data_IF_711974292354
#
_entry.id   IF_711974292354
#
_cell.length_a   1.000
_cell.length_b   1.000
_cell.length_c   1.000
_cell.angle_alpha   90.00
_cell.angle_beta   90.00
_cell.angle_gamma   90.00
#
_symmetry.space_group_name_H-M   'P 1'
#
loop_
_entity.id
_entity.type
_entity.pdbx_description
1 polymer ?
#
# COMPACT_ATOMS: atom_id res chain seq x y z
N UNK A 1 -10.87 20.21 -22.29
CA UNK A 1 -11.11 19.08 -20.87
C UNK A 1 -11.17 17.83 -21.07
N UNK A 2 -9.96 17.26 -20.72
CA UNK A 2 -9.81 15.72 -21.10
C UNK A 2 -10.41 15.13 -19.72
N UNK A 3 -11.01 14.27 -20.16
CA UNK A 3 -11.96 13.29 -19.33
C UNK A 3 -10.74 12.15 -19.12
N UNK A 4 -10.13 12.43 -18.28
CA UNK A 4 -9.16 11.15 -17.31
C UNK A 4 -10.44 10.42 -16.80
N UNK A 5 -10.47 9.25 -17.67
CA UNK A 5 -11.09 8.31 -16.89
C UNK A 5 -10.14 7.69 -15.83
N UNK A 6 -10.04 8.57 -14.71
CA UNK A 6 -9.32 8.38 -13.32
C UNK A 6 -9.78 7.04 -12.55
N UNK A 7 -9.17 5.97 -12.77
CA UNK A 7 -9.39 4.33 -11.87
C UNK A 7 -8.15 5.18 -10.84
N UNK A 8 -7.83 6.38 -10.93
CA UNK A 8 -7.45 6.81 -9.32
C UNK A 8 -8.68 7.56 -8.35
N UNK A 9 -8.44 7.17 -7.24
CA UNK A 9 -9.37 7.93 -6.39
C UNK A 9 -8.86 9.83 -6.12
N UNK A 10 -9.40 10.79 -6.06
CA UNK A 10 -9.37 11.86 -5.40
C UNK A 10 -8.27 12.00 -4.23
N UNK A 11 -8.53 11.16 -3.53
CA UNK A 11 -6.94 10.63 -2.56
C UNK A 11 -6.06 10.54 -2.74
N UNK A 12 -5.91 9.49 -4.08
CA UNK A 12 -4.79 9.10 -4.83
C UNK A 12 -3.68 10.41 -5.59
N UNK A 13 -4.93 10.90 -6.20
CA UNK A 13 -4.33 12.35 -7.05
C UNK A 13 -3.67 13.25 -6.37
N UNK A 14 -4.40 13.68 -5.23
CA UNK A 14 -3.87 14.37 -4.15
C UNK A 14 -2.26 14.21 -3.50
N UNK A 15 -2.71 12.88 -3.54
CA UNK A 15 -1.39 12.16 -3.21
C UNK A 15 -0.27 12.59 -4.11
N UNK A 16 -0.36 11.72 -5.41
CA UNK A 16 0.41 11.93 -6.46
C UNK A 16 1.19 13.40 -6.51
N UNK A 17 -0.14 14.16 -6.69
CA UNK A 17 0.48 15.93 -6.43
C UNK A 17 1.45 16.43 -5.57
N UNK A 18 1.46 16.03 -4.06
CA UNK A 18 2.23 16.42 -3.09
C UNK A 18 3.66 15.37 -3.09
N UNK A 19 3.78 14.23 -3.98
CA UNK A 19 4.67 13.19 -4.64
C UNK A 19 5.40 14.04 -5.88
N UNK A 20 5.12 14.94 -6.13
CA UNK A 20 5.37 15.92 -7.65
C UNK A 20 5.45 15.48 -8.35
N UNK A 21 4.40 14.82 -8.87
CA UNK A 21 4.03 14.12 -9.44
C UNK A 21 3.15 14.92 -10.61
N UNK A 22 3.92 15.29 -12.23
CA UNK A 22 3.38 15.95 -12.95
C UNK A 22 1.81 15.38 -14.01
N UNK A 23 1.31 15.50 -14.32
CA UNK A 23 -0.31 14.95 -15.36
C UNK A 23 0.02 14.32 -16.49
N UNK A 24 1.43 14.31 -16.96
CA UNK A 24 2.30 12.84 -17.71
C UNK A 24 2.44 12.17 -17.08
N UNK A 25 2.92 12.25 -16.12
CA UNK A 25 3.37 11.11 -14.94
C UNK A 25 2.59 10.39 -14.20
N UNK A 26 1.60 11.44 -13.90
CA UNK A 26 -0.19 10.69 -13.48
C UNK A 26 -0.51 9.91 -14.44
N UNK A 27 -0.74 10.03 -15.25
CA UNK A 27 -1.54 9.32 -16.37
C UNK A 27 -0.60 8.25 -16.68
N UNK A 28 0.65 8.57 -16.65
CA UNK A 28 1.50 7.07 -17.18
C UNK A 28 1.39 6.28 -15.95
N UNK A 29 1.12 6.53 -14.57
CA UNK A 29 1.15 5.85 -13.28
C UNK A 29 -0.61 4.98 -13.48
N UNK A 30 -1.25 5.74 -13.81
CA UNK A 30 -2.80 5.54 -13.81
C UNK A 30 -3.05 4.41 -14.92
N UNK A 31 -2.34 4.62 -16.09
CA UNK A 31 -1.86 3.72 -17.34
C UNK A 31 -0.95 1.95 -16.89
N UNK A 32 0.05 2.38 -15.69
CA UNK A 32 0.48 1.00 -15.15
C UNK A 32 -0.59 -0.01 -14.39
N UNK A 33 -1.25 1.01 -13.67
CA UNK A 33 -2.04 0.06 -12.61
C UNK A 33 -3.13 -0.64 -13.04
N UNK A 34 -3.83 0.31 -14.50
CA UNK A 34 -4.66 -0.38 -15.56
C UNK A 34 -4.55 -1.29 -16.05
N UNK A 35 -2.84 -1.48 -16.65
CA UNK A 35 -2.59 -2.95 -17.41
C UNK A 35 -2.53 -3.92 -16.35
N UNK A 36 -2.21 -3.61 -15.31
CA UNK A 36 -1.55 -4.52 -14.14
C UNK A 36 -3.16 -5.15 -14.01
N UNK A 37 -3.96 -4.50 -13.77
CA UNK A 37 -5.81 -5.49 -13.57
C UNK A 37 -5.74 -6.25 -14.65
N UNK A 38 -5.30 -6.12 -16.15
CA UNK A 38 -5.56 -6.26 -16.92
C UNK A 38 -4.90 -7.76 -17.65
N UNK A 39 -3.37 -7.61 -16.64
CA UNK A 39 -2.66 -8.75 -17.14
C UNK A 39 -2.55 -10.01 -15.78
N UNK A 40 -2.55 -11.12 -16.29
CA UNK A 40 -2.53 -12.45 -16.17
C UNK A 40 -1.73 -12.92 -14.76
N UNK A 41 -0.19 -12.03 -15.38
CA UNK A 41 1.15 -12.45 -14.69
C UNK A 41 1.35 -11.83 -13.03
N UNK A 42 1.61 -12.83 -12.41
CA UNK A 42 1.88 -12.58 -10.95
C UNK A 42 2.88 -10.50 -10.89
N UNK A 43 2.55 -10.22 -9.97
CA UNK A 43 2.64 -8.55 -10.18
C UNK A 43 4.49 -8.44 -10.10
N UNK A 44 5.66 -9.39 -9.69
CA UNK A 44 6.73 -9.42 -10.06
C UNK A 44 6.74 -9.50 -11.21
N UNK A 45 6.17 -10.50 -11.73
CA UNK A 45 6.48 -10.55 -13.22
C UNK A 45 6.02 -9.59 -14.19
N UNK A 46 4.75 -8.84 -13.63
CA UNK A 46 4.18 -7.59 -14.20
C UNK A 46 5.55 -6.57 -14.16
N UNK A 47 5.70 -6.17 -12.99
CA UNK A 47 6.99 -5.52 -12.84
C UNK A 47 8.01 -5.27 -13.61
N UNK A 48 8.75 -7.17 -13.94
CA UNK A 48 10.11 -6.74 -14.75
C UNK A 48 9.63 -6.94 -16.16
N UNK A 49 8.37 -6.86 -16.28
CA UNK A 49 8.03 -6.40 -18.12
C UNK A 49 8.40 -4.81 -18.42
N UNK A 50 8.21 -4.17 -17.25
CA UNK A 50 7.99 -2.66 -17.03
C UNK A 50 9.37 -2.42 -17.31
N UNK A 51 9.62 -1.40 -18.41
CA UNK A 51 10.74 -0.42 -19.00
C UNK A 51 11.07 0.10 -17.80
N UNK A 52 12.66 1.05 -17.87
CA UNK A 52 13.00 1.33 -17.03
C UNK A 52 12.57 2.59 -16.73
N UNK A 53 11.97 3.17 -17.59
CA UNK A 53 11.40 4.32 -17.38
C UNK A 53 10.06 4.49 -16.40
N UNK A 54 9.12 3.64 -16.57
CA UNK A 54 8.02 2.84 -15.69
C UNK A 54 8.49 2.24 -14.36
N UNK A 55 9.74 1.72 -14.23
CA UNK A 55 9.82 1.24 -13.04
C UNK A 55 10.48 2.74 -12.13
N UNK A 56 10.77 3.42 -13.18
CA UNK A 56 11.12 4.92 -12.27
C UNK A 56 10.00 5.79 -11.92
N UNK A 57 8.89 5.72 -12.90
CA UNK A 57 7.77 6.01 -12.38
C UNK A 57 7.00 5.75 -11.37
N UNK A 58 6.90 4.37 -11.21
CA UNK A 58 6.57 3.62 -10.01
C UNK A 58 7.20 3.43 -8.68
N UNK A 59 8.36 3.81 -9.00
CA UNK A 59 9.37 4.38 -7.57
C UNK A 59 9.16 5.91 -7.43
N UNK A 60 8.63 7.02 -8.60
CA UNK A 60 8.47 7.81 -7.81
C UNK A 60 7.09 7.94 -7.08
N UNK A 61 6.13 7.27 -7.96
CA UNK A 61 4.68 7.16 -7.21
C UNK A 61 4.61 6.61 -5.92
N UNK A 62 5.28 5.80 -5.75
CA UNK A 62 5.91 4.98 -4.14
C UNK A 62 6.34 5.95 -3.19
N UNK A 63 6.91 6.98 -3.65
CA UNK A 63 7.86 7.73 -2.60
C UNK A 63 9.14 7.03 -1.86
N UNK A 64 9.83 5.85 -3.11
CA UNK A 64 10.69 5.19 -2.76
C UNK A 64 12.11 6.12 -2.77
N UNK A 65 12.69 5.66 -2.05
CA UNK A 65 14.43 6.28 -2.25
C UNK A 65 15.36 5.10 -2.90
N UNK A 66 15.17 4.09 -2.43
CA UNK A 66 16.04 3.20 -4.00
C UNK A 66 15.24 2.78 -5.23
N UNK A 67 16.45 2.26 -5.29
CA UNK A 67 15.65 1.47 -7.14
C UNK A 67 15.27 0.31 -6.34
N UNK A 68 14.08 0.55 -7.63
CA UNK A 68 13.39 -1.09 -7.55
C UNK A 68 13.97 -2.09 -7.65
N UNK A 69 14.46 -3.08 -6.98
CA UNK A 69 15.03 -4.14 -7.35
C UNK A 69 13.81 -5.45 -7.03
N UNK A 70 13.02 -5.75 -8.42
CA UNK A 70 11.87 -6.70 -8.69
C UNK A 70 12.07 -8.23 -8.26
N UNK A 71 14.00 -8.82 -8.08
CA UNK A 71 13.81 -9.93 -7.65
C UNK A 71 13.96 -9.62 -6.02
N UNK A 72 14.17 -8.89 -5.25
CA UNK A 72 14.52 -8.84 -3.75
C UNK A 72 12.84 -9.10 -3.21
N UNK A 73 11.92 -8.33 -3.80
CA UNK A 73 10.54 -7.68 -2.85
C UNK A 73 9.96 -8.88 -2.87
N UNK A 74 8.82 -9.14 -1.61
CA UNK A 74 8.16 -10.30 -1.62
C UNK A 74 6.96 -9.86 -2.47
N UNK A 75 5.92 -11.21 -2.43
CA UNK A 75 5.04 -11.23 -3.45
C UNK A 75 4.28 -9.80 -2.86
N UNK A 76 4.17 -9.79 -1.78
CA UNK A 76 3.23 -8.50 -0.91
C UNK A 76 3.88 -7.43 -1.62
N UNK A 77 5.16 -6.66 -1.31
CA UNK A 77 5.84 -5.66 -1.47
C UNK A 77 5.67 -5.62 -2.87
N UNK A 78 5.57 -6.26 -3.80
CA UNK A 78 5.45 -6.50 -5.56
C UNK A 78 3.79 -6.20 -5.65
N UNK A 79 3.05 -6.68 -5.07
CA UNK A 79 1.44 -6.18 -5.17
C UNK A 79 1.58 -4.54 -4.64
N UNK A 80 1.97 -4.50 -3.33
CA UNK A 80 1.49 -2.87 -3.03
C UNK A 80 2.17 -2.12 -3.51
N UNK A 81 2.90 -1.89 -4.53
CA UNK A 81 3.78 -1.71 -5.51
C UNK A 81 2.77 -1.09 -6.58
N UNK A 82 1.78 -1.54 -6.92
CA UNK A 82 0.53 -1.31 -7.72
C UNK A 82 -0.48 -1.11 -7.32
N UNK A 83 -0.70 -0.11 -6.09
CA UNK A 83 -1.72 -0.44 -5.60
C UNK A 83 -2.17 1.13 -5.48
N UNK A 84 -3.28 1.61 -5.72
CA UNK A 84 -3.86 3.26 -5.38
C UNK A 84 -2.73 3.81 -4.34
N UNK A 85 -2.35 5.14 -4.93
CA UNK A 85 -1.49 5.91 -3.93
C UNK A 85 -1.89 6.20 -2.48
N UNK A 86 -3.29 6.17 -2.32
CA UNK A 86 -4.08 6.35 -0.98
C UNK A 86 -3.80 5.38 -0.12
N UNK A 87 -3.60 3.83 -0.32
CA UNK A 87 -3.41 2.81 0.16
C UNK A 87 -4.90 2.24 0.16
N UNK A 88 -5.93 2.70 -0.49
CA UNK A 88 -7.11 1.90 -0.36
C UNK A 88 -7.46 0.07 -0.76
N UNK A 89 -6.63 -0.02 -1.59
CA UNK A 89 -6.46 -1.14 -2.33
C UNK A 89 -4.79 -2.23 -1.74
N UNK A 90 -4.66 -1.40 -0.60
CA UNK A 90 -2.92 -2.49 0.09
C UNK A 90 -3.52 -4.03 0.49
N UNK A 91 -2.79 -4.60 0.23
CA UNK A 91 -2.82 -6.18 1.21
C UNK A 91 -1.53 -6.51 1.88
N UNK A 92 -2.03 -7.61 3.24
CA UNK A 92 -1.03 -7.66 3.77
C UNK A 92 -1.24 -9.43 3.71
N UNK A 93 -0.42 -10.32 2.48
CA UNK A 93 -0.38 -11.61 2.10
C UNK A 93 -0.52 -12.41 3.08
N UNK A 94 0.61 -12.19 4.13
CA UNK A 94 1.24 -12.85 5.42
C UNK A 94 0.22 -12.98 6.19
N UNK A 95 -0.65 -11.55 6.50
CA UNK A 95 -1.18 -11.00 8.09
C UNK A 95 -0.22 -11.03 8.78
N UNK A 96 1.04 -11.18 8.87
CA UNK A 96 1.56 -10.60 9.82
C UNK A 96 2.13 -9.15 10.81
N UNK A 97 0.60 -8.03 9.86
CA UNK A 97 0.41 -7.07 10.69
C UNK A 97 1.44 -5.85 9.87
N UNK A 98 2.35 -6.42 9.14
CA UNK A 98 3.21 -5.40 8.46
C UNK A 98 2.89 -5.35 7.24
N UNK A 99 2.60 -4.17 6.84
CA UNK A 99 2.55 -4.10 4.92
C UNK A 99 3.56 -3.51 4.45
N UNK A 100 3.73 -4.47 3.40
CA UNK A 100 5.46 -4.22 2.31
C UNK A 100 4.84 -3.48 1.07
N UNK A 101 5.83 -2.27 1.05
CA UNK A 101 5.00 -1.78 -0.25
C UNK A 101 6.83 -1.08 -0.96
N UNK A 102 6.77 -2.47 -1.76
CA UNK A 102 8.30 -2.77 -2.54
C UNK A 102 9.48 -3.24 -1.37
N UNK A 103 9.99 -2.63 -0.59
CA UNK A 103 11.01 -2.95 0.60
C UNK A 103 10.76 -2.16 1.42
N UNK A 104 9.56 -1.08 1.19
CA UNK A 104 9.29 -0.20 2.71
C UNK A 104 8.56 -1.35 3.56
N UNK A 105 8.41 -1.02 5.05
CA UNK A 105 7.68 -1.68 5.49
C UNK A 105 6.90 -0.81 6.61
N UNK A 106 5.60 -0.85 6.71
CA UNK A 106 4.98 -0.01 7.88
C UNK A 106 3.75 -0.79 8.55
N UNK A 107 3.20 -0.16 9.73
CA UNK A 107 2.54 -0.93 10.45
C UNK A 107 1.05 -0.07 10.03
N UNK A 108 0.35 -1.27 10.15
CA UNK A 108 -1.07 -0.38 9.79
C UNK A 108 -2.28 -0.97 10.66
N UNK A 109 -3.50 0.26 11.19
CA UNK A 109 -4.24 -0.74 11.97
C UNK A 109 -5.17 0.45 11.89
N UNK A 110 -6.43 -0.14 12.05
CA UNK A 110 -7.03 -1.82 12.02
C UNK A 110 -6.03 -2.36 10.58
N UNK A 111 -5.97 -3.68 10.63
CA UNK A 111 -4.99 -4.62 9.70
C UNK A 111 -5.60 -4.12 8.27
N UNK A 112 -4.63 -4.28 7.37
CA UNK A 112 -5.32 -3.66 5.80
C UNK A 112 -6.71 -4.90 5.39
N UNK A 113 -6.41 -6.07 5.68
CA UNK A 113 -7.45 -7.06 5.33
C UNK A 113 -8.31 -7.04 6.32
N UNK A 114 -8.82 -6.51 7.59
CA UNK A 114 -10.05 -6.13 8.07
C UNK A 114 -10.53 -6.01 7.17
N UNK A 115 -11.87 -6.88 8.01
CA UNK A 115 -13.09 -6.76 7.20
C UNK A 115 -13.74 -5.10 7.84
N UNK A 116 -14.59 -4.94 6.48
CA UNK A 116 -15.14 -3.02 6.10
C UNK A 116 -15.77 -3.07 7.64
N UNK A 117 -16.56 -3.77 8.48
CA UNK A 117 -17.34 -2.75 9.57
C UNK A 117 -16.04 -3.06 10.81
N UNK A 118 -15.00 -3.68 10.60
CA UNK A 118 -13.69 -2.90 11.47
C UNK A 118 -13.65 -1.94 11.33
N UNK A 119 -12.77 -1.60 9.58
CA UNK A 119 -12.13 -0.24 9.62
C UNK A 119 -13.21 0.87 10.03
N UNK A 120 -15.24 0.80 9.36
CA UNK A 120 -15.85 1.46 9.42
C UNK A 120 -15.92 2.09 11.29
N UNK A 121 -15.55 0.88 12.08
CA UNK A 121 -15.69 1.41 13.88
C UNK A 121 -14.49 2.15 13.97
N UNK A 122 -13.17 1.77 13.28
CA UNK A 122 -11.78 2.46 13.87
C UNK A 122 -12.40 3.89 13.38
N UNK A 123 -12.56 3.99 12.08
CA UNK A 123 -12.75 5.29 11.22
C UNK A 123 -13.34 6.19 12.58
N UNK A 124 -14.85 5.99 12.37
CA UNK A 124 -16.07 6.50 13.32
C UNK A 124 -15.15 6.79 15.11
N UNK A 125 -14.49 5.93 15.31
CA UNK A 125 -13.78 5.94 16.71
C UNK A 125 -12.54 7.24 17.08
N UNK A 126 -12.04 7.36 15.68
CA UNK A 126 -10.76 7.75 15.55
C UNK A 126 -11.36 9.05 15.19
N UNK A 127 -12.25 9.39 15.06
CA UNK A 127 -12.69 11.30 14.18
C UNK A 127 -12.49 12.45 15.15
N UNK A 128 -11.49 12.89 14.75
CA UNK A 128 -11.26 14.14 15.11
C UNK A 128 -10.17 14.31 15.99
N UNK A 129 -9.36 13.15 15.91
CA UNK A 129 -8.14 12.89 16.65
C UNK A 129 -7.30 13.63 15.79
N UNK A 130 -5.89 13.96 16.73
CA UNK A 130 -4.75 14.73 15.48
C UNK A 130 -4.24 13.31 15.04
N UNK A 131 -2.72 13.41 14.38
CA UNK A 131 -1.93 12.34 13.37
C UNK A 131 -0.75 11.60 14.70
N UNK A 132 -0.78 12.49 15.84
CA UNK A 132 0.05 11.92 16.74
C UNK A 132 -0.91 11.16 17.69
N UNK A 133 -1.85 11.64 18.07
CA UNK A 133 -2.82 10.55 18.91
C UNK A 133 -3.15 9.34 17.93
N UNK A 134 -3.76 9.84 16.90
CA UNK A 134 -3.91 8.19 15.69
C UNK A 134 -3.11 7.21 15.65
N UNK A 135 -1.97 7.92 15.41
CA UNK A 135 -0.29 6.91 15.79
C UNK A 135 -0.17 6.32 16.60
N UNK A 136 -0.30 6.90 18.03
CA UNK A 136 -0.31 6.61 19.63
C UNK A 136 -1.59 5.27 19.25
N UNK A 137 -2.40 5.69 19.38
CA UNK A 137 -3.42 4.26 19.08
C UNK A 137 -3.23 3.55 18.21
N UNK A 138 -2.98 3.49 16.81
CA UNK A 138 -2.68 2.47 15.86
C UNK A 138 -1.11 1.66 16.17
N UNK A 139 -0.38 2.05 16.96
CA UNK A 139 0.65 1.52 17.06
C UNK A 139 0.45 0.64 18.65
N UNK A 140 0.15 1.31 19.65
CA UNK A 140 -1.07 0.27 20.37
C UNK A 140 -1.42 -0.50 20.18
N UNK A 141 -2.98 -0.34 19.68
CA UNK A 141 -3.54 -1.89 19.15
C UNK A 141 -3.14 -2.58 18.31
N UNK A 142 -2.38 -2.62 16.97
CA UNK A 142 -1.16 -3.43 16.48
C UNK A 142 -0.43 -3.86 17.33
N UNK A 143 0.65 -3.27 18.77
CA UNK A 143 1.39 -4.30 19.52
C UNK A 143 0.09 -4.97 20.55
N UNK A 144 -0.93 -5.00 20.76
CA UNK A 144 -1.50 -5.57 21.24
C UNK A 144 -2.19 -7.00 20.45
N UNK A 145 -2.56 -6.84 18.99
CA UNK A 145 -2.70 -7.56 18.33
C UNK A 145 -1.69 -8.92 17.82
N UNK A 146 -0.55 -8.14 17.44
CA UNK A 146 0.36 -8.56 16.54
C UNK A 146 1.81 -8.72 17.51
N UNK A 147 1.74 -8.06 18.46
CA UNK A 147 3.04 -7.84 19.38
C UNK A 147 3.85 -7.30 19.05
N UNK A 148 5.19 -7.25 18.99
CA UNK A 148 6.60 -6.62 18.66
C UNK A 148 7.50 -7.76 18.42
N UNK A 149 8.05 -8.10 17.09
CA UNK A 149 9.32 -8.95 16.63
C UNK A 149 10.11 -8.27 17.21
N UNK A 150 11.05 -8.66 18.48
CA UNK A 150 12.45 -8.01 18.22
C UNK A 150 13.22 -9.86 18.50
N UNK A 151 14.17 -9.52 17.63
CA UNK A 151 15.26 -10.62 17.11
C UNK A 151 14.62 -11.89 16.68
N UNK A 152 13.52 -11.82 15.83
CA UNK A 152 12.71 -13.24 15.32
C UNK A 152 12.24 -14.42 16.07
N UNK A 153 12.02 -14.31 17.36
CA UNK A 153 11.20 -14.76 18.16
C UNK A 153 9.52 -14.38 18.17
N UNK A 154 9.05 -15.43 17.32
CA UNK A 154 7.25 -15.38 16.80
C UNK A 154 6.84 -14.78 17.60
N UNK A 155 5.74 -14.36 16.55
CA UNK A 155 4.50 -13.91 16.87
C UNK A 155 3.18 -14.84 17.47
N UNK A 156 2.37 -14.16 17.97
CA UNK A 156 0.74 -14.65 17.88
C UNK A 156 1.00 -15.21 16.69
N UNK A 157 0.02 -16.29 15.90
CA UNK A 157 -0.80 -16.48 14.71
C UNK A 157 -1.82 -15.40 14.32
N UNK A 158 -1.85 -14.84 13.15
CA UNK A 158 -2.62 -13.97 12.81
C UNK A 158 -3.53 -14.27 12.85
N UNK A 159 -4.76 -13.84 13.24
CA UNK A 159 -6.56 -14.12 13.49
C UNK A 159 -6.81 -13.95 11.99
N UNK A 160 -7.63 -14.99 11.88
CA UNK A 160 -8.20 -15.68 10.28
C UNK A 160 -9.21 -14.36 10.51
N UNK A 161 -9.32 -13.82 9.10
CA UNK A 161 -10.28 -12.87 8.67
C UNK A 161 -11.51 -13.52 9.43
N UNK A 162 -12.60 -12.93 10.03
CA UNK A 162 -13.70 -13.57 10.21
C UNK A 162 -14.73 -12.95 8.86
N UNK A 163 -15.52 -13.74 8.38
CA UNK A 163 -16.96 -13.88 7.45
C UNK A 163 -17.62 -12.23 7.53
#
# INVERSE_FOLDING_TARGET
MLNIDTQLSVSSLNKLQIRDLNETEISGFADILKQTKEDTNTPKAFLKSLTTDELQLVKKANSLASTINVDSLSAEGAQNLLSQPDGSDLVDLNNDGIVEIGESRSIHFPPVNAPLHVKTAWNKATEGLDWAEKARIELTLHSMVYGFNINGSGTKDALAPQE
#
